data_IF_952350211180
#
_entry.id   IF_952350211180
#
_cell.length_a   1.000
_cell.length_b   1.000
_cell.length_c   1.000
_cell.angle_alpha   90.00
_cell.angle_beta   90.00
_cell.angle_gamma   90.00
#
_symmetry.space_group_name_H-M   'P 1'
#
loop_
_entity.id
_entity.type
_entity.pdbx_description
1 polymer ?
#
# COMPACT_ATOMS: atom_id res chain seq x y z
N UNK A 1 17.35 -5.17 -15.30
CA UNK A 1 18.42 -5.16 -15.17
C UNK A 1 18.35 -5.32 -13.86
N UNK A 2 18.36 -6.88 -12.69
CA UNK A 2 18.82 -7.18 -11.57
C UNK A 2 20.33 -6.70 -11.41
N UNK A 3 20.12 -6.40 -10.08
CA UNK A 3 21.37 -6.16 -9.29
C UNK A 3 21.67 -6.95 -8.07
N UNK A 4 21.80 -8.37 -7.54
CA UNK A 4 22.36 -8.82 -6.55
C UNK A 4 23.42 -7.89 -5.45
N UNK A 5 22.75 -7.68 -4.55
CA UNK A 5 23.24 -6.95 -3.42
C UNK A 5 23.74 -7.88 -2.29
N UNK A 6 24.99 -8.73 -2.24
CA UNK A 6 25.41 -9.32 -0.86
C UNK A 6 25.65 -8.69 0.15
N UNK A 7 24.47 -9.13 0.89
CA UNK A 7 24.48 -9.29 2.54
C UNK A 7 25.00 -10.24 3.21
N UNK A 8 25.39 -10.45 3.94
CA UNK A 8 26.27 -12.03 4.56
C UNK A 8 24.98 -12.96 5.17
N UNK A 9 23.87 -12.47 5.12
CA UNK A 9 22.81 -13.61 5.51
C UNK A 9 21.56 -13.79 4.29
N UNK A 10 21.83 -12.83 3.22
CA UNK A 10 20.54 -12.91 2.66
C UNK A 10 20.64 -12.31 1.02
N UNK A 11 20.19 -13.31 0.08
CA UNK A 11 20.25 -12.44 -1.41
C UNK A 11 18.99 -11.03 -1.50
N UNK A 12 18.99 -9.92 -1.35
CA UNK A 12 18.28 -9.33 -1.80
C UNK A 12 18.28 -8.72 -3.08
N UNK A 13 16.94 -8.70 -4.09
CA UNK A 13 16.98 -8.66 -5.03
C UNK A 13 16.54 -7.46 -5.19
N UNK A 14 17.88 -6.57 -5.74
CA UNK A 14 17.60 -5.03 -5.74
C UNK A 14 16.98 -4.99 -7.59
N UNK A 15 15.32 -4.46 -7.23
CA UNK A 15 14.86 -4.13 -8.48
C UNK A 15 15.03 -2.77 -9.12
N UNK A 16 15.64 -2.75 -10.22
CA UNK A 16 16.55 -1.37 -10.59
C UNK A 16 15.03 -0.73 -11.19
N UNK A 17 14.74 0.51 -10.46
CA UNK A 17 13.69 1.14 -11.28
C UNK A 17 13.94 1.93 -12.07
N UNK A 18 13.08 1.70 -13.15
CA UNK A 18 13.14 2.33 -14.72
C UNK A 18 11.85 3.37 -14.45
N UNK A 19 12.65 4.56 -14.29
CA UNK A 19 11.83 5.99 -13.95
C UNK A 19 10.98 6.29 -15.56
N UNK A 20 12.26 6.40 -16.42
CA UNK A 20 11.26 6.23 -17.68
C UNK A 20 10.09 5.52 -18.47
N UNK A 21 10.32 3.97 -17.60
CA UNK A 21 9.46 3.40 -17.92
C UNK A 21 7.80 3.41 -17.34
N UNK A 22 8.00 3.72 -15.89
CA UNK A 22 6.77 4.44 -14.80
C UNK A 22 6.41 5.61 -15.95
N UNK A 23 7.07 6.82 -16.36
CA UNK A 23 6.86 8.02 -17.01
C UNK A 23 5.58 7.69 -18.15
N UNK A 24 6.51 6.17 -18.81
CA UNK A 24 5.30 5.86 -20.29
C UNK A 24 4.16 5.29 -19.81
N UNK A 25 4.31 4.95 -18.61
CA UNK A 25 2.67 3.82 -18.77
C UNK A 25 1.94 4.92 -17.81
N UNK A 26 2.26 5.81 -17.37
CA UNK A 26 1.29 6.93 -17.10
C UNK A 26 0.38 7.60 -17.81
N UNK A 27 1.51 7.88 -18.92
CA UNK A 27 0.93 8.24 -20.12
C UNK A 27 -0.42 7.48 -20.97
N UNK A 28 0.12 6.36 -20.61
CA UNK A 28 -1.05 5.44 -21.73
C UNK A 28 -2.54 5.05 -20.18
N UNK A 29 -3.64 4.03 -21.41
CA UNK A 29 -4.51 4.21 -20.44
C UNK A 29 -4.67 2.49 -19.75
N UNK A 30 -4.90 2.18 -18.45
CA UNK A 30 -5.34 1.07 -18.36
C UNK A 30 -5.94 -0.34 -19.37
N UNK A 31 -6.83 0.74 -19.70
CA UNK A 31 -7.41 -0.23 -21.25
C UNK A 31 -6.34 -0.93 -22.28
N UNK A 32 -5.58 0.35 -22.81
CA UNK A 32 -4.65 -0.05 -23.63
C UNK A 32 -3.21 -1.16 -23.39
N UNK A 33 -3.04 -1.03 -22.18
CA UNK A 33 -1.96 -2.17 -21.56
C UNK A 33 -2.55 -3.52 -21.56
N UNK A 34 -4.11 -3.53 -21.06
CA UNK A 34 -4.64 -4.61 -20.88
C UNK A 34 -4.99 -5.30 -22.39
N UNK A 35 -4.90 -4.65 -23.05
CA UNK A 35 -5.72 -5.07 -24.23
C UNK A 35 -4.28 -5.69 -25.25
N UNK A 36 -3.46 -5.07 -24.85
CA UNK A 36 -1.74 -5.47 -25.51
C UNK A 36 -1.34 -6.65 -24.54
N UNK A 37 -1.82 -7.35 -23.15
CA UNK A 37 -1.73 -7.86 -22.37
C UNK A 37 -2.32 -9.30 -23.07
N UNK A 38 -3.50 -8.90 -23.88
CA UNK A 38 -4.27 -10.04 -23.92
C UNK A 38 -3.66 -10.17 -25.29
N UNK A 39 -3.01 -10.08 -25.70
CA UNK A 39 -2.36 -10.30 -27.27
C UNK A 39 -1.39 -11.66 -27.18
N UNK A 40 -0.82 -11.15 -25.42
CA UNK A 40 0.06 -12.11 -25.63
C UNK A 40 -0.67 -13.38 -24.32
N UNK A 41 -1.83 -13.95 -24.51
CA UNK A 41 -2.65 -14.51 -23.47
C UNK A 41 -2.64 -14.60 -22.03
N UNK A 42 -2.46 -12.85 -21.72
CA UNK A 42 -3.07 -12.77 -20.27
C UNK A 42 -4.27 -12.64 -19.82
N UNK A 43 -5.08 -12.97 -20.87
CA UNK A 43 -6.41 -12.81 -20.27
C UNK A 43 -6.93 -12.81 -18.63
N UNK A 44 -7.74 -11.95 -18.35
CA UNK A 44 -8.36 -11.89 -17.06
C UNK A 44 -7.29 -12.49 -15.46
N UNK A 45 -5.79 -12.71 -15.96
CA UNK A 45 -4.93 -13.15 -14.49
C UNK A 45 -4.29 -11.66 -14.35
N UNK A 46 -4.46 -10.32 -14.62
CA UNK A 46 -3.35 -9.47 -13.87
C UNK A 46 -4.30 -8.35 -14.05
N UNK A 47 -5.86 -8.39 -13.87
CA UNK A 47 -6.59 -7.48 -13.24
C UNK A 47 -6.82 -7.80 -11.63
N UNK A 48 -7.05 -6.42 -11.01
CA UNK A 48 -7.74 -6.59 -9.53
C UNK A 48 -9.19 -6.37 -9.38
N UNK A 49 -9.64 -6.37 -8.28
CA UNK A 49 -11.11 -6.51 -8.26
C UNK A 49 -11.65 -4.92 -8.52
N UNK A 50 -12.97 -4.85 -9.22
CA UNK A 50 -13.72 -3.54 -9.38
C UNK A 50 -14.04 -3.17 -8.45
N UNK A 51 -14.30 -3.56 -7.25
CA UNK A 51 -14.71 -3.26 -6.12
C UNK A 51 -13.05 -1.67 -5.83
N UNK A 52 -11.74 -1.78 -6.21
CA UNK A 52 -10.72 -1.16 -5.94
C UNK A 52 -11.11 0.18 -6.91
N UNK A 53 -11.11 1.30 -6.40
CA UNK A 53 -11.37 2.35 -6.79
C UNK A 53 -10.06 3.77 -6.68
N UNK A 54 -10.51 4.53 -7.08
CA UNK A 54 -9.64 5.95 -6.99
C UNK A 54 -10.67 6.53 -6.25
N UNK A 55 -9.14 6.65 -5.42
CA UNK A 55 -10.41 7.44 -4.13
C UNK A 55 -10.99 8.81 -4.69
N UNK A 56 -10.57 10.00 -5.63
CA UNK A 56 -11.11 10.77 -6.52
C UNK A 56 -10.82 10.75 -7.82
N UNK A 57 -11.74 11.10 -8.41
CA UNK A 57 -12.02 11.14 -10.23
C UNK A 57 -10.70 11.94 -10.27
N UNK A 58 -9.96 11.13 -11.46
CA UNK A 58 -8.75 11.88 -12.00
C UNK A 58 -7.14 11.41 -11.92
N UNK A 59 -7.51 10.70 -10.56
CA UNK A 59 -5.96 9.90 -10.51
C UNK A 59 -5.49 8.90 -11.70
N UNK A 60 -4.04 8.90 -11.57
CA UNK A 60 -3.41 7.93 -12.29
C UNK A 60 -2.23 7.45 -11.51
N UNK A 61 -1.88 6.12 -11.78
CA UNK A 61 -0.94 5.13 -10.85
C UNK A 61 -0.58 4.10 -11.89
N UNK A 62 1.14 4.34 -11.61
CA UNK A 62 1.85 3.13 -12.12
C UNK A 62 3.35 3.13 -11.54
N UNK A 63 3.97 2.20 -11.54
CA UNK A 63 4.93 2.13 -10.39
C UNK A 63 5.49 0.74 -9.96
N UNK A 64 6.72 0.40 -9.37
CA UNK A 64 7.01 -0.63 -9.14
C UNK A 64 6.69 -1.02 -8.22
N UNK A 65 5.77 -2.47 -7.72
CA UNK A 65 5.03 -2.56 -6.44
C UNK A 65 6.24 -3.40 -5.65
N UNK A 66 5.68 -2.52 -4.25
CA UNK A 66 6.23 -2.64 -2.81
C UNK A 66 4.60 -3.54 -2.39
N UNK A 67 4.98 -4.94 -1.90
CA UNK A 67 3.48 -5.57 -1.81
C UNK A 67 3.90 -5.80 -0.12
N UNK A 68 2.56 -5.49 0.69
CA UNK A 68 2.27 -5.59 2.40
C UNK A 68 1.30 -6.62 2.10
N UNK A 69 0.84 -7.33 3.15
CA UNK A 69 0.02 -8.15 3.50
C UNK A 69 -0.29 -7.87 5.42
N UNK A 70 -1.41 -7.74 5.73
CA UNK A 70 -1.58 -7.00 6.70
C UNK A 70 -2.19 -8.67 6.94
N UNK A 71 -2.46 -8.57 8.85
CA UNK A 71 -2.81 -9.29 9.73
C UNK A 71 -3.73 -9.19 10.41
N UNK A 72 -4.98 -9.62 10.49
CA UNK A 72 -6.07 -9.31 11.65
C UNK A 72 -5.45 -9.86 12.67
N UNK A 73 -5.88 -8.89 13.98
CA UNK A 73 -5.57 -9.36 15.33
C UNK A 73 -7.38 -9.83 15.67
N UNK A 74 -6.81 -10.62 16.38
CA UNK A 74 -7.93 -11.46 17.62
C UNK A 74 -7.59 -11.22 18.99
N UNK A 75 -7.21 -9.80 19.50
CA UNK A 75 -7.03 -9.52 20.88
C UNK A 75 -8.64 -8.95 21.81
N UNK A 76 -8.68 -8.86 22.91
CA UNK A 76 -9.37 -7.76 23.61
C UNK A 76 -8.53 -6.59 23.58
N UNK A 77 -9.10 -5.39 23.62
CA UNK A 77 -8.34 -4.08 23.76
C UNK A 77 -8.88 -3.64 25.44
N UNK A 78 -7.94 -3.72 26.22
CA UNK A 78 -8.16 -3.24 27.96
C UNK A 78 -9.15 -1.93 27.64
N UNK A 79 -9.56 -1.95 28.52
CA UNK A 79 -10.29 -0.85 29.23
C UNK A 79 -9.30 0.53 29.68
N UNK A 80 -9.38 1.42 29.55
CA UNK A 80 -8.30 1.99 29.75
C UNK A 80 -8.36 3.75 29.70
N UNK A 81 -8.22 4.91 30.16
CA UNK A 81 -8.13 5.96 30.03
C UNK A 81 -8.14 6.70 28.97
N UNK A 82 -8.45 7.79 28.44
CA UNK A 82 -7.79 8.49 26.83
C UNK A 82 -6.04 8.55 26.87
N UNK A 83 -5.63 9.05 27.63
CA UNK A 83 -4.62 9.34 27.79
C UNK A 83 -3.36 7.97 28.39
N UNK A 84 -3.89 6.81 28.49
CA UNK A 84 -3.38 5.14 28.69
C UNK A 84 -3.74 5.04 27.01
N UNK A 85 -4.66 4.96 26.09
CA UNK A 85 -5.06 5.17 25.33
C UNK A 85 -4.23 4.90 23.96
N UNK A 86 -3.74 6.59 23.90
CA UNK A 86 -2.88 7.51 23.23
C UNK A 86 -1.64 6.70 23.23
N UNK A 87 -0.76 6.09 24.74
CA UNK A 87 0.29 5.29 24.98
C UNK A 87 0.30 4.37 24.61
N UNK A 88 -0.69 4.11 24.16
CA UNK A 88 -1.08 2.43 23.82
C UNK A 88 -0.92 2.23 22.41
N UNK A 89 -1.83 3.36 21.82
CA UNK A 89 -1.39 3.19 20.54
C UNK A 89 -0.15 3.41 19.51
N UNK A 90 0.23 4.56 20.35
CA UNK A 90 2.04 4.61 19.94
C UNK A 90 2.50 3.57 19.81
N UNK A 91 2.53 2.82 20.95
CA UNK A 91 3.64 1.26 21.23
C UNK A 91 2.50 0.55 20.10
N UNK A 92 1.72 0.15 19.40
CA UNK A 92 1.07 -0.16 18.76
C UNK A 92 1.39 0.29 17.26
N UNK A 93 1.41 1.23 17.08
CA UNK A 93 2.22 1.76 15.68
C UNK A 93 3.82 1.87 15.84
N UNK A 94 4.27 1.56 16.49
CA UNK A 94 6.37 1.40 17.28
C UNK A 94 6.18 0.05 16.69
N UNK A 95 5.54 -1.21 17.05
CA UNK A 95 6.02 -2.29 17.84
C UNK A 95 5.02 -3.13 16.09
N UNK A 96 3.30 -3.02 16.42
CA UNK A 96 2.46 -3.75 15.79
C UNK A 96 2.09 -3.32 14.42
N UNK A 97 1.93 -2.54 14.00
CA UNK A 97 1.67 -1.68 12.88
C UNK A 97 2.70 -0.46 12.56
N UNK A 98 4.21 -1.17 12.95
CA UNK A 98 5.19 -0.19 11.79
C UNK A 98 5.16 -0.21 10.98
N UNK A 99 4.78 1.11 10.09
CA UNK A 99 4.78 1.32 8.81
C UNK A 99 6.20 1.22 8.07
N UNK A 100 7.56 1.91 8.57
CA UNK A 100 8.52 1.61 8.75
C UNK A 100 9.31 0.20 7.74
N UNK A 101 8.36 -0.91 8.20
CA UNK A 101 8.27 -2.02 7.93
C UNK A 101 8.41 -2.41 6.23
N UNK A 102 7.96 -1.32 5.60
CA UNK A 102 7.53 -1.28 4.11
C UNK A 102 7.98 0.11 3.57
N UNK A 103 7.75 1.25 4.15
CA UNK A 103 8.01 2.45 3.94
C UNK A 103 9.60 2.92 3.88
N UNK A 104 10.29 2.10 3.98
CA UNK A 104 11.95 1.77 4.12
C UNK A 104 12.81 1.76 2.52
N UNK A 105 11.60 0.85 1.92
CA UNK A 105 11.81 0.70 0.48
C UNK A 105 11.37 1.67 -0.41
N UNK A 106 10.32 2.48 -0.12
CA UNK A 106 9.70 3.18 -0.99
C UNK A 106 10.40 4.20 -1.10
N UNK A 107 10.38 4.92 -2.65
CA UNK A 107 10.74 6.34 -2.98
C UNK A 107 9.89 6.21 -4.57
N UNK A 108 10.85 7.45 -5.46
CA UNK A 108 10.46 7.85 -6.81
C UNK A 108 10.14 6.05 -7.57
N UNK A 109 9.44 5.99 -8.72
CA UNK A 109 9.10 4.95 -9.21
C UNK A 109 8.49 3.67 -8.87
N UNK A 110 7.56 3.93 -7.27
CA UNK A 110 7.40 2.87 -6.45
C UNK A 110 5.96 3.00 -6.20
N UNK A 111 5.17 1.92 -5.93
CA UNK A 111 3.83 2.16 -5.73
C UNK A 111 3.62 1.07 -4.60
N UNK A 112 3.05 1.09 -3.20
CA UNK A 112 2.53 0.50 -2.19
C UNK A 112 1.61 -0.22 -2.38
N UNK A 113 1.46 -1.81 -2.37
CA UNK A 113 0.03 -2.65 -2.67
C UNK A 113 0.00 -3.42 -1.36
N UNK A 114 -1.12 -2.75 -0.56
CA UNK A 114 -1.32 -3.30 0.53
C UNK A 114 -3.03 -4.31 0.53
N UNK A 115 -2.98 -5.81 1.02
CA UNK A 115 -3.93 -6.71 0.88
C UNK A 115 -4.20 -6.33 2.88
N UNK A 116 -5.27 -5.77 2.78
CA UNK A 116 -6.10 -5.52 3.85
C UNK A 116 -7.43 -6.13 3.66
N UNK A 117 -7.55 -7.01 3.00
CA UNK A 117 -9.38 -7.33 2.66
C UNK A 117 -9.85 -8.20 3.87
N UNK A 118 -9.10 -8.75 4.56
CA UNK A 118 -10.05 -9.48 6.18
C UNK A 118 -9.74 -8.18 7.19
N UNK A 119 -9.74 -6.72 6.75
CA UNK A 119 -10.81 -5.94 7.38
C UNK A 119 -10.90 -4.35 6.90
N UNK A 120 -11.58 -4.47 6.14
CA UNK A 120 -11.98 -3.72 4.99
C UNK A 120 -12.58 -2.23 5.63
N UNK A 121 -12.84 -2.56 6.94
CA UNK A 121 -13.49 -1.15 7.51
C UNK A 121 -12.49 -0.31 8.03
N UNK A 122 -11.34 -0.65 8.36
CA UNK A 122 -10.18 -0.52 9.14
C UNK A 122 -9.29 0.62 7.86
N UNK A 123 -9.19 1.68 8.32
CA UNK A 123 -8.71 2.71 7.64
C UNK A 123 -6.89 2.58 8.24
N UNK A 124 -6.82 1.83 7.09
CA UNK A 124 -5.21 0.92 7.24
C UNK A 124 -4.46 2.34 6.11
N UNK A 125 -4.75 3.21 5.12
CA UNK A 125 -4.35 4.23 4.77
C UNK A 125 -4.84 5.83 5.36
N UNK A 126 -4.06 6.44 5.78
CA UNK A 126 -4.66 7.37 6.03
C UNK A 126 -3.73 8.97 5.59
N UNK A 127 -4.03 10.20 5.92
CA UNK A 127 -3.41 11.37 5.61
C UNK A 127 -1.66 11.32 6.36
N UNK A 128 -1.43 11.14 7.41
CA UNK A 128 -0.40 10.65 7.59
C UNK A 128 0.78 10.29 7.05
N UNK A 129 0.83 9.05 6.81
CA UNK A 129 1.00 8.16 5.95
C UNK A 129 0.93 8.29 4.50
N UNK A 130 0.28 9.01 3.88
CA UNK A 130 -0.28 9.65 2.41
C UNK A 130 1.08 10.89 2.12
N UNK A 131 1.13 11.65 3.56
CA UNK A 131 2.26 12.63 3.75
C UNK A 131 3.26 12.34 3.17
N UNK A 132 3.81 11.16 4.20
CA UNK A 132 5.14 10.72 4.45
C UNK A 132 5.50 10.05 2.84
N UNK A 133 4.80 8.94 2.17
CA UNK A 133 4.86 8.36 1.08
C UNK A 133 4.85 9.90 0.20
N UNK A 134 4.25 10.89 0.31
CA UNK A 134 4.29 11.86 -1.18
C UNK A 134 5.63 12.89 -1.09
N UNK A 135 6.07 12.76 0.36
CA UNK A 135 7.53 13.12 0.59
C UNK A 135 8.71 12.73 0.05
N UNK A 136 8.64 11.08 -0.07
CA UNK A 136 9.48 10.33 -0.23
C UNK A 136 9.37 10.26 -1.86
N UNK A 137 7.84 10.95 -2.46
CA UNK A 137 8.38 10.54 -3.95
C UNK A 137 7.53 9.36 -4.35
N UNK A 138 6.91 8.56 -4.01
CA UNK A 138 6.04 6.97 -4.02
C UNK A 138 5.07 7.72 -4.86
N UNK A 139 4.69 7.06 -5.61
CA UNK A 139 3.91 6.94 -7.09
C UNK A 139 2.08 6.97 -6.15
N UNK A 140 2.63 6.05 -5.56
CA UNK A 140 0.55 6.12 -4.94
C UNK A 140 0.66 5.23 -3.65
N UNK A 141 -0.72 4.34 -3.92
CA UNK A 141 -0.67 3.57 -3.07
C UNK A 141 -2.06 2.71 -4.07
N UNK A 142 -2.04 1.10 -3.50
CA UNK A 142 -3.18 0.57 -3.99
C UNK A 142 -3.39 -0.12 -2.36
N UNK A 143 -4.95 0.03 -2.09
CA UNK A 143 -5.18 -1.09 -0.83
C UNK A 143 -6.61 -1.94 -1.35
N UNK A 144 -6.40 -3.00 -1.12
CA UNK A 144 -7.38 -3.93 -1.06
C UNK A 144 -7.96 -4.01 0.76
N UNK A 145 -8.98 -2.77 0.61
CA UNK A 145 -9.31 -2.16 1.97
C UNK A 145 -9.55 -0.95 2.27
N UNK A 146 -9.72 -0.51 4.10
CA UNK A 146 -9.97 0.77 3.60
C UNK A 146 -9.19 2.08 3.84
N UNK A 147 -9.35 3.08 3.27
CA UNK A 147 -8.36 4.04 3.77
C UNK A 147 -9.44 5.33 4.17
N UNK A 148 -8.56 6.28 5.43
CA UNK A 148 -9.29 6.84 5.92
C UNK A 148 -8.93 8.41 5.72
N UNK A 149 -9.28 9.59 6.19
CA UNK A 149 -9.05 11.28 6.04
C UNK A 149 -9.16 11.48 4.69
N UNK A 150 -10.15 11.02 3.60
CA UNK A 150 -9.99 11.10 2.09
C UNK A 150 -9.74 12.54 1.48
N UNK A 151 -10.34 13.51 2.72
CA UNK A 151 -10.70 14.77 2.10
C UNK A 151 -9.34 15.62 2.30
N UNK A 152 -8.25 15.38 3.07
CA UNK A 152 -6.33 15.62 3.60
C UNK A 152 -6.24 14.95 2.53
N UNK A 153 -6.23 13.53 1.91
CA UNK A 153 -5.54 12.86 0.92
C UNK A 153 -6.23 13.70 -0.39
N UNK A 154 -6.79 13.43 -0.81
CA UNK A 154 -7.55 14.58 -1.68
C UNK A 154 -7.00 16.07 -1.98
N UNK A 155 -6.63 16.86 -1.14
CA UNK A 155 -6.20 18.04 -0.90
C UNK A 155 -4.20 17.85 -1.07
N UNK A 156 -3.90 17.18 -0.42
CA UNK A 156 -2.52 16.54 -1.03
C UNK A 156 -2.51 15.71 -1.77
N UNK A 157 -3.70 15.85 -3.13
CA UNK A 157 -3.22 14.89 -4.27
C UNK A 157 -2.10 13.82 -4.24
N UNK A 158 -2.50 12.85 -3.46
CA UNK A 158 -2.11 11.67 -3.09
C UNK A 158 -2.45 10.36 -3.64
N UNK A 159 -2.26 10.05 -4.89
CA UNK A 159 -2.81 8.76 -6.01
C UNK A 159 -2.76 7.51 -4.57
N UNK A 160 -4.83 7.70 -4.10
CA UNK A 160 -4.90 6.36 -3.66
C UNK A 160 -6.08 5.67 -4.24
N UNK A 161 -5.64 4.30 -4.55
CA UNK A 161 -6.63 3.15 -4.61
C UNK A 161 -7.16 2.30 -3.91
N UNK A 162 -8.63 2.25 -3.00
CA UNK A 162 -9.23 1.31 -2.19
C UNK A 162 -10.03 0.71 -2.41
N UNK A 163 -10.43 -0.35 -2.00
CA UNK A 163 -12.02 -0.95 -2.37
C UNK A 163 -12.97 -0.41 -1.27
N UNK A 164 -12.70 0.17 -0.03
CA UNK A 164 -13.46 1.14 0.74
C UNK A 164 -12.80 2.32 1.64
N UNK A 165 -14.10 2.76 1.85
CA UNK A 165 -13.25 4.04 3.29
C UNK A 165 -13.74 3.15 4.80
N UNK A 166 -12.20 3.03 5.22
CA UNK A 166 -12.02 3.30 6.31
C UNK A 166 -12.92 3.79 7.74
N UNK A 167 -13.36 3.48 8.63
CA UNK A 167 -13.88 3.68 9.37
C UNK A 167 -13.40 4.23 10.61
N UNK A 168 -12.07 3.40 11.05
CA UNK A 168 -11.65 2.82 12.68
C UNK A 168 -10.04 3.29 11.87
N UNK A 169 -9.41 3.12 13.00
CA UNK A 169 -7.68 3.07 13.17
C UNK A 169 -7.30 1.60 13.25
N UNK A 170 -5.86 1.46 12.76
CA UNK A 170 -5.22 0.33 12.82
C UNK A 170 -5.41 -0.42 14.46
N UNK A 171 -4.88 0.53 14.95
CA UNK A 171 -4.97 0.09 16.63
C UNK A 171 -5.93 -1.47 16.93
N UNK A 172 -5.63 -2.46 17.56
CA UNK A 172 -6.02 -3.38 17.88
C UNK A 172 -6.86 -4.08 16.52
N UNK A 173 -6.67 -3.97 15.57
CA UNK A 173 -7.55 -4.42 14.68
C UNK A 173 -6.46 -4.99 13.68
N UNK A 174 -5.56 -4.58 13.00
CA UNK A 174 -4.37 -5.02 11.87
C UNK A 174 -3.03 -4.69 12.60
N UNK A 175 -1.99 -5.83 12.34
CA UNK A 175 -0.52 -5.90 12.36
C UNK A 175 0.25 -6.15 11.06
N UNK A 176 1.33 -5.99 11.19
CA UNK A 176 2.05 -5.85 10.30
C UNK A 176 3.53 -6.52 10.95
N UNK A 177 4.19 -7.44 10.05
CA UNK A 177 5.71 -7.90 10.41
C UNK A 177 6.47 -7.29 9.55
N UNK A 178 7.94 -7.73 9.42
CA UNK A 178 8.48 -7.45 8.64
C UNK A 178 8.60 -8.51 7.41
N UNK A 179 8.32 -9.54 7.88
CA UNK A 179 8.05 -10.73 6.54
C UNK A 179 7.21 -10.54 5.89
N UNK A 180 6.25 -9.75 5.83
CA UNK A 180 4.53 -9.41 5.28
C UNK A 180 4.81 -8.40 4.30
N UNK A 181 6.06 -8.40 3.98
CA UNK A 181 6.88 -7.39 3.30
C UNK A 181 7.49 -8.13 2.13
N UNK A 182 6.85 -7.76 0.54
CA UNK A 182 7.93 -8.25 -0.96
C UNK A 182 7.48 -8.95 -0.68
N UNK A 183 6.39 -9.72 -0.10
CA UNK A 183 5.82 -11.00 -0.61
C UNK A 183 4.64 -11.34 -1.74
N UNK A 184 4.76 -11.97 -2.56
CA UNK A 184 3.79 -12.41 -2.97
C UNK A 184 2.28 -12.01 -2.88
N UNK A 185 0.80 -11.09 -2.74
CA UNK A 185 -0.10 -10.85 -2.21
C UNK A 185 -1.49 -11.36 -3.56
N UNK A 186 -2.44 -11.53 -2.52
CA UNK A 186 -3.76 -11.29 -3.88
C UNK A 186 -4.66 -10.03 -3.98
N UNK A 187 -4.92 -9.10 -4.62
CA UNK A 187 -5.57 -7.99 -4.85
C UNK A 187 -6.64 -7.98 -4.92
N UNK A 188 -7.65 -8.42 -4.44
CA UNK A 188 -9.32 -8.44 -4.97
C UNK A 188 -9.79 -9.55 -5.26
#
# INVERSE_FOLDING_TARGET
>A
MYSLIRSPHRWVIVVNIDLNLVRRYKSIRVADVVDALDRYGFHERLLVSQRIRPLYPGIKLAGYAITVQTRKVQEEIPSMSPEEYDKYAEEWYRIRANYDHFMKFAGPGTVIVIDASSCPDVGFWGSTIALIAKTKGVEGVVVDGGCRDTWEIRRIEFPVFCSSIGRTEVVGRLEIRPEDVNIPVTIG
#
